data_IF_889921335001
#
_entry.id   IF_889921335001
#
_cell.length_a   1.000
_cell.length_b   1.000
_cell.length_c   1.000
_cell.angle_alpha   90.00
_cell.angle_beta   90.00
_cell.angle_gamma   90.00
#
_symmetry.space_group_name_H-M   'P 1'
#
loop_
_entity.id
_entity.type
_entity.pdbx_description
1 polymer ?
#
# COMPACT_ATOMS: atom_id res chain seq x y z
N UNK A 1 -19.33 -22.72 4.26
CA UNK A 1 -17.95 -22.25 3.60
C UNK A 1 -18.18 -21.21 2.22
N UNK A 2 -17.98 -19.96 2.71
CA UNK A 2 -19.10 -18.96 1.68
C UNK A 2 -17.13 -18.78 0.44
N UNK A 3 -17.51 -19.06 -0.40
CA UNK A 3 -17.01 -18.50 -1.91
C UNK A 3 -16.76 -17.63 -1.71
N UNK A 4 -15.47 -16.76 -2.04
CA UNK A 4 -15.35 -15.59 -2.18
C UNK A 4 -15.66 -15.16 -3.99
N UNK A 5 -16.49 -13.98 -3.80
CA UNK A 5 -16.73 -13.42 -5.10
C UNK A 5 -15.54 -13.26 -5.87
N UNK A 6 -15.72 -14.01 -7.01
CA UNK A 6 -15.23 -14.10 -8.23
C UNK A 6 -15.16 -12.86 -8.59
N UNK A 7 -14.20 -11.81 -8.34
CA UNK A 7 -13.87 -10.16 -9.10
C UNK A 7 -13.29 -10.64 -10.42
N UNK A 8 -14.46 -9.86 -11.50
CA UNK A 8 -13.91 -10.06 -12.62
C UNK A 8 -12.79 -9.02 -13.06
N UNK A 9 -11.47 -9.30 -13.97
CA UNK A 9 -10.27 -9.07 -13.90
C UNK A 9 -10.55 -7.58 -14.57
N UNK A 10 -10.48 -6.39 -13.93
CA UNK A 10 -10.72 -4.75 -14.45
C UNK A 10 -11.33 -4.10 -13.23
N UNK A 11 -11.72 -5.01 -12.82
CA UNK A 11 -12.94 -4.14 -11.80
C UNK A 11 -12.26 -3.02 -10.67
N UNK A 12 -12.76 -1.68 -10.62
CA UNK A 12 -11.76 -1.57 -9.32
C UNK A 12 -12.06 -1.62 -8.21
N UNK A 13 -11.16 -1.45 -7.31
CA UNK A 13 -10.69 -1.95 -5.64
C UNK A 13 -12.37 -1.40 -5.24
N UNK A 14 -13.36 -1.96 -4.37
CA UNK A 14 -14.05 -2.25 -3.50
C UNK A 14 -13.53 -1.61 -2.35
N UNK A 15 -13.63 -0.34 -1.80
CA UNK A 15 -13.64 0.13 -0.51
C UNK A 15 -14.87 -0.27 0.90
N UNK A 16 -14.95 -0.95 1.25
CA UNK A 16 -15.54 -1.14 2.60
C UNK A 16 -15.36 -0.39 3.70
N UNK A 17 -15.91 0.06 4.66
CA UNK A 17 -15.86 0.17 5.67
C UNK A 17 -17.25 0.56 6.82
N UNK A 18 -16.97 0.50 8.34
CA UNK A 18 -17.26 0.23 9.37
C UNK A 18 -16.87 0.97 10.62
N UNK A 19 -18.13 1.48 11.13
CA UNK A 19 -17.75 1.98 12.25
C UNK A 19 -17.87 1.36 13.60
N UNK A 20 -16.83 1.52 13.86
CA UNK A 20 -16.48 0.32 15.70
C UNK A 20 -16.70 1.08 16.48
N UNK A 21 -16.47 0.20 17.70
CA UNK A 21 -16.56 0.76 19.27
C UNK A 21 -15.28 1.15 19.08
N UNK A 22 -14.85 2.48 19.73
CA UNK A 22 -13.80 3.12 20.19
C UNK A 22 -13.19 2.36 21.24
N UNK A 23 -11.79 2.54 21.19
CA UNK A 23 -10.67 1.39 22.17
C UNK A 23 -9.65 2.36 22.31
N UNK A 24 -9.41 2.51 23.73
CA UNK A 24 -8.70 3.47 23.90
C UNK A 24 -7.37 3.04 23.73
N UNK A 25 -6.80 1.41 23.96
CA UNK A 25 -5.48 1.09 23.64
C UNK A 25 -5.30 0.41 22.53
N UNK A 26 -4.61 0.97 21.32
CA UNK A 26 -4.77 0.76 20.41
C UNK A 26 -3.92 -0.51 20.07
N UNK A 27 -2.81 -0.10 20.79
CA UNK A 27 -1.83 -1.63 20.96
C UNK A 27 -2.01 -3.02 21.25
N UNK A 28 -3.18 -2.87 22.52
CA UNK A 28 -3.77 -3.95 22.99
C UNK A 28 -4.83 -4.69 22.25
N UNK A 29 -5.13 -3.46 21.66
CA UNK A 29 -6.33 -3.74 20.43
C UNK A 29 -5.99 -4.69 19.42
N UNK A 30 -4.88 -4.17 18.83
CA UNK A 30 -3.96 -4.81 17.45
C UNK A 30 -3.81 -6.04 18.08
N UNK A 31 -2.94 -6.13 19.12
CA UNK A 31 -2.06 -7.70 19.75
C UNK A 31 -3.59 -8.66 19.41
N UNK A 32 -4.99 -8.21 20.12
CA UNK A 32 -6.09 -8.77 20.29
C UNK A 32 -6.78 -9.70 18.80
N UNK A 33 -5.96 -8.46 17.94
CA UNK A 33 -6.60 -8.66 16.50
C UNK A 33 -5.54 -9.51 15.87
N UNK A 34 -4.79 -9.79 16.34
CA UNK A 34 -3.56 -11.14 16.13
C UNK A 34 -2.45 -9.80 15.06
N UNK A 35 -2.13 -8.63 15.30
CA UNK A 35 -1.66 -8.25 14.40
C UNK A 35 -0.62 -8.58 14.99
N UNK A 36 0.16 -9.01 16.01
CA UNK A 36 1.75 -8.98 16.91
C UNK A 36 1.93 -10.48 16.61
N UNK A 37 0.96 -11.39 15.67
CA UNK A 37 1.35 -12.73 14.91
C UNK A 37 1.02 -13.06 13.74
N UNK A 38 0.34 -11.52 13.09
CA UNK A 38 0.14 -12.01 11.84
C UNK A 38 1.74 -11.23 11.14
N UNK A 39 2.36 -11.93 9.71
CA UNK A 39 3.14 -11.08 9.27
C UNK A 39 2.82 -10.14 8.35
N UNK A 40 3.18 -9.06 8.52
CA UNK A 40 3.06 -7.58 7.41
C UNK A 40 1.98 -6.89 8.01
N UNK A 41 1.87 -6.95 9.37
CA UNK A 41 0.96 -6.53 10.17
C UNK A 41 1.86 -5.32 10.42
N UNK A 42 0.96 -4.04 10.58
CA UNK A 42 1.48 -2.47 11.04
C UNK A 42 0.39 -1.71 11.93
N UNK A 43 0.97 -1.00 12.90
CA UNK A 43 0.14 -0.15 14.05
C UNK A 43 1.27 0.67 13.34
N UNK A 44 0.79 2.02 13.49
CA UNK A 44 1.29 3.40 13.20
C UNK A 44 0.30 4.20 14.68
N UNK A 45 0.96 4.82 15.39
CA UNK A 45 0.44 5.45 16.14
C UNK A 45 0.79 6.79 16.10
N UNK A 46 0.02 7.78 16.45
CA UNK A 46 0.76 9.15 16.56
C UNK A 46 0.41 9.52 17.77
N UNK A 47 1.66 10.16 18.22
CA UNK A 47 1.74 10.77 19.41
C UNK A 47 1.80 12.07 19.46
N UNK A 48 1.17 12.96 19.39
CA UNK A 48 1.08 14.60 20.00
C UNK A 48 1.14 14.81 21.38
N UNK A 49 2.13 14.78 21.84
CA UNK A 49 2.41 15.53 23.26
C UNK A 49 1.88 16.72 23.55
N UNK A 50 1.73 17.49 22.56
CA UNK A 50 1.05 18.92 23.14
C UNK A 50 -0.44 19.19 22.66
N UNK A 51 -1.02 18.14 22.01
CA UNK A 51 -2.35 18.40 21.69
C UNK A 51 -3.02 17.41 21.83
N UNK A 52 -3.96 16.67 22.52
CA UNK A 52 -4.48 15.46 22.69
C UNK A 52 -5.70 15.29 21.97
N UNK A 53 -6.15 16.53 20.95
CA UNK A 53 -6.91 16.58 19.91
C UNK A 53 -6.22 15.88 18.90
N UNK A 54 -6.90 14.86 17.97
CA UNK A 54 -6.36 14.50 16.89
C UNK A 54 -5.79 13.33 16.94
N UNK A 55 -5.26 12.54 17.74
CA UNK A 55 -4.67 11.37 17.79
C UNK A 55 -5.09 10.42 16.94
N UNK A 56 -4.53 10.02 16.33
CA UNK A 56 -5.34 8.76 15.05
C UNK A 56 -3.91 7.33 15.06
N UNK A 57 -4.73 6.31 15.11
CA UNK A 57 -3.66 5.01 15.03
C UNK A 57 -4.07 4.63 13.71
N UNK A 58 -3.74 3.87 12.84
CA UNK A 58 -3.79 2.99 12.06
C UNK A 58 -3.17 1.77 12.07
N UNK A 59 -3.85 0.78 11.54
CA UNK A 59 -3.65 -0.49 12.52
C UNK A 59 -3.87 -1.64 10.80
N UNK A 60 -3.03 -1.83 10.22
CA UNK A 60 -2.98 -3.06 9.36
C UNK A 60 -2.68 -4.79 9.59
N UNK A 61 -3.74 -4.90 9.63
CA UNK A 61 -3.81 -6.69 10.10
C UNK A 61 -3.30 -7.49 8.96
N UNK A 62 -3.90 -6.91 8.01
CA UNK A 62 -3.57 -8.22 6.24
C UNK A 62 -3.45 -6.73 5.40
N UNK A 63 -1.95 -7.34 4.95
CA UNK A 63 -1.32 -6.46 3.73
C UNK A 63 -1.74 -7.13 2.59
N UNK A 64 -2.00 -6.61 1.63
CA UNK A 64 -2.20 -7.49 0.03
C UNK A 64 -1.40 -7.46 -0.58
N UNK A 65 -0.22 -6.70 -0.26
CA UNK A 65 1.10 -6.56 -1.02
C UNK A 65 2.11 -5.88 -0.01
N UNK A 66 3.40 -6.39 -0.52
CA UNK A 66 4.93 -6.00 0.14
C UNK A 66 5.61 -5.48 -0.82
N UNK A 67 5.53 -3.81 -0.58
CA UNK A 67 6.39 -3.44 -1.11
C UNK A 67 7.61 -2.92 -0.60
N UNK A 68 9.04 -2.99 -1.80
CA UNK A 68 10.33 -2.94 -1.35
C UNK A 68 10.99 -2.21 -2.04
N UNK A 69 11.51 -0.68 -1.42
CA UNK A 69 12.48 -0.07 -2.23
C UNK A 69 13.76 -0.20 -2.19
N UNK A 70 14.67 -0.62 -3.00
CA UNK A 70 16.01 -0.50 -2.51
C UNK A 70 17.01 -0.18 -3.74
N UNK A 71 17.49 1.26 -3.53
CA UNK A 71 17.87 1.94 -4.86
C UNK A 71 17.17 2.51 -5.74
N UNK A 72 17.49 1.71 -7.33
CA UNK A 72 16.62 2.34 -8.18
C UNK A 72 15.52 1.33 -8.38
N UNK A 73 15.26 0.10 -7.35
CA UNK A 73 14.23 -1.02 -7.65
C UNK A 73 13.45 -1.02 -6.78
N UNK A 74 12.09 -1.34 -7.05
CA UNK A 74 11.34 -1.54 -6.21
C UNK A 74 10.56 -3.04 -6.37
N UNK A 75 10.88 -3.79 -5.31
CA UNK A 75 10.17 -5.38 -5.23
C UNK A 75 9.04 -5.36 -4.96
N UNK A 76 7.57 -5.63 -5.34
CA UNK A 76 6.30 -6.04 -5.20
C UNK A 76 6.16 -7.52 -4.43
N UNK A 77 5.79 -7.85 -4.22
CA UNK A 77 5.37 -8.95 -3.19
C UNK A 77 3.70 -9.03 -3.34
N UNK A 78 3.01 -9.78 -3.91
CA UNK A 78 1.22 -10.33 -3.32
C UNK A 78 1.56 -10.88 -2.63
N UNK A 79 0.86 -10.77 -1.12
CA UNK A 79 0.71 -11.73 -0.39
C UNK A 79 -0.48 -12.27 -0.39
N UNK A 80 -1.89 -12.19 -0.23
CA UNK A 80 -3.02 -13.17 -0.87
C UNK A 80 -3.74 -12.47 -2.26
N UNK A 81 -4.69 -13.45 -2.40
CA UNK A 81 -5.30 -13.63 -3.62
C UNK A 81 -5.45 -11.80 -4.42
N UNK A 82 -6.13 -10.80 -3.23
CA UNK A 82 -6.01 -9.84 -3.36
C UNK A 82 -5.12 -8.59 -3.76
N UNK A 83 -3.82 -9.14 -3.25
CA UNK A 83 -2.25 -8.63 -3.82
C UNK A 83 -1.97 -9.05 -5.27
N UNK A 84 -2.43 -10.34 -5.85
CA UNK A 84 -2.45 -10.58 -7.14
C UNK A 84 -3.20 -9.51 -8.39
N UNK A 85 -4.26 -9.17 -7.61
CA UNK A 85 -5.09 -8.42 -8.66
C UNK A 85 -4.29 -6.86 -8.71
N UNK A 86 -4.20 -6.54 -7.33
CA UNK A 86 -2.64 -5.31 -7.44
C UNK A 86 -1.41 -5.25 -8.69
N UNK A 87 -0.91 -6.37 -8.18
CA UNK A 87 0.30 -6.21 -8.95
C UNK A 87 -0.39 -6.66 -10.52
N UNK A 88 -1.00 -7.50 -10.46
CA UNK A 88 -1.57 -7.23 -12.51
C UNK A 88 -1.78 -6.06 -12.68
N UNK A 89 -2.41 -4.53 -12.23
CA UNK A 89 -2.36 -3.88 -12.62
C UNK A 89 -1.23 -2.68 -12.48
N UNK A 90 -0.46 -3.06 -11.63
CA UNK A 90 0.81 -2.62 -11.75
C UNK A 90 1.38 -2.77 -13.11
N UNK A 91 1.73 -4.15 -13.32
CA UNK A 91 2.11 -4.47 -14.81
C UNK A 91 1.83 -4.24 -15.54
N UNK A 92 0.36 -3.54 -16.09
CA UNK A 92 -0.18 -3.30 -17.13
C UNK A 92 0.16 -1.63 -16.87
N UNK A 93 0.32 -0.91 -15.92
CA UNK A 93 0.53 0.79 -15.84
C UNK A 93 2.18 0.97 -16.04
N UNK A 94 2.98 0.30 -15.58
CA UNK A 94 4.34 -0.04 -15.17
C UNK A 94 5.23 -1.01 -16.13
N UNK A 95 4.70 -1.74 -17.01
CA UNK A 95 4.67 -2.58 -17.64
C UNK A 95 6.67 -2.65 -18.10
N UNK A 96 6.84 -1.23 -18.43
CA UNK A 96 8.10 -0.60 -18.99
C UNK A 96 9.49 -1.08 -18.21
N UNK A 97 9.29 -0.91 -17.08
CA UNK A 97 9.95 -1.06 -16.26
C UNK A 97 10.21 -2.22 -15.47
N UNK A 98 9.08 -3.29 -15.98
CA UNK A 98 9.10 -4.67 -15.36
C UNK A 98 10.17 -5.27 -15.32
N UNK A 99 10.61 -6.31 -14.67
CA UNK A 99 11.36 -7.34 -14.56
C UNK A 99 10.92 -8.35 -13.78
N UNK A 100 9.77 -9.79 -14.10
CA UNK A 100 8.94 -10.64 -14.11
C UNK A 100 10.13 -11.17 -12.88
N UNK A 101 9.68 -11.91 -12.14
CA UNK A 101 10.27 -12.39 -10.94
C UNK A 101 9.30 -13.68 -10.61
N UNK A 102 9.69 -14.77 -10.05
CA UNK A 102 9.63 -16.00 -9.52
C UNK A 102 8.36 -15.84 -8.07
N UNK A 103 7.07 -15.26 -8.51
CA UNK A 103 6.73 -14.98 -7.32
C UNK A 103 6.43 -13.23 -6.64
N UNK A 104 7.46 -12.64 -7.29
CA UNK A 104 7.68 -11.38 -7.02
C UNK A 104 7.90 -10.65 -8.14
N UNK A 105 7.26 -9.28 -8.07
CA UNK A 105 7.73 -8.75 -9.95
C UNK A 105 8.92 -7.17 -9.00
N UNK A 106 9.52 -6.80 -10.08
CA UNK A 106 10.66 -6.00 -9.86
C UNK A 106 11.18 -5.08 -10.87
N UNK A 107 10.60 -3.94 -10.08
CA UNK A 107 10.44 -3.11 -11.14
C UNK A 107 11.85 -2.05 -11.15
N UNK A 108 12.70 -2.01 -12.18
CA UNK A 108 13.49 -0.34 -12.15
C UNK A 108 13.47 0.80 -13.06
N UNK A 109 14.26 1.28 -11.94
CA UNK A 109 14.10 3.03 -12.78
C UNK A 109 15.21 3.48 -12.84
N UNK A 110 15.07 4.15 -13.72
CA UNK A 110 16.53 5.22 -13.98
C UNK A 110 16.55 5.91 -13.25
N UNK A 111 17.76 6.15 -13.39
CA UNK A 111 18.86 6.99 -12.01
C UNK A 111 19.19 8.05 -12.84
N UNK A 112 18.23 9.51 -12.05
CA UNK A 112 18.51 10.59 -12.75
C UNK A 112 19.33 11.41 -12.63
N UNK A 113 20.74 11.74 -13.83
CA UNK A 113 21.74 11.95 -13.61
C UNK A 113 21.15 14.40 -13.63
N UNK A 114 20.41 14.72 -13.47
CA UNK A 114 19.94 16.04 -13.54
C UNK A 114 20.72 16.33 -12.54
N UNK A 115 21.87 17.51 -12.67
CA UNK A 115 22.08 18.80 -12.11
C UNK A 115 21.45 19.64 -10.98
N UNK A 116 20.44 19.59 -11.84
CA UNK A 116 18.86 21.12 -10.39
C UNK A 116 18.00 19.28 -10.27
N UNK A 117 17.76 20.03 -8.90
CA UNK A 117 17.07 19.50 -8.05
C UNK A 117 16.02 19.12 -8.55
N UNK A 118 15.29 20.63 -8.70
CA UNK A 118 13.85 20.42 -9.49
C UNK A 118 13.65 19.26 -10.54
N UNK A 119 14.55 19.11 -11.62
CA UNK A 119 14.79 18.40 -12.76
C UNK A 119 14.52 16.60 -12.04
N UNK A 120 15.55 16.34 -10.48
CA UNK A 120 15.35 15.08 -9.99
C UNK A 120 14.12 14.49 -9.25
N UNK A 121 13.28 16.02 -8.91
CA UNK A 121 12.28 15.30 -8.22
C UNK A 121 10.72 15.16 -8.84
N UNK A 122 11.04 15.68 -10.11
CA UNK A 122 10.43 15.53 -11.42
C UNK A 122 10.72 14.40 -12.41
N UNK A 123 11.71 13.86 -12.07
CA UNK A 123 12.41 13.12 -13.01
C UNK A 123 11.24 11.37 -12.16
N UNK A 124 11.32 10.15 -13.52
CA UNK A 124 10.81 9.35 -13.12
C UNK A 124 11.56 8.75 -12.52
N UNK A 125 10.70 8.16 -10.97
CA UNK A 125 11.43 7.14 -9.85
C UNK A 125 10.62 5.99 -9.85
N UNK A 126 11.14 5.46 -8.32
CA UNK A 126 10.48 4.23 -7.65
C UNK A 126 9.31 4.66 -6.93
N UNK A 127 9.27 6.55 -6.84
CA UNK A 127 7.66 6.66 -5.98
C UNK A 127 6.78 6.60 -7.08
N UNK A 128 6.95 6.17 -8.54
CA UNK A 128 5.82 5.97 -9.23
C UNK A 128 5.03 4.78 -8.93
N UNK A 129 5.59 3.69 -7.94
CA UNK A 129 4.57 2.31 -8.19
C UNK A 129 3.95 2.94 -6.62
N UNK A 130 4.30 3.64 -5.84
CA UNK A 130 3.28 4.41 -4.82
C UNK A 130 2.09 4.47 -5.60
N UNK A 131 2.33 5.64 -6.09
CA UNK A 131 1.87 6.77 -7.05
C UNK A 131 0.70 5.79 -8.33
N UNK A 132 0.96 4.83 -7.96
CA UNK A 132 0.28 3.90 -9.10
C UNK A 132 -0.74 3.14 -8.17
N UNK A 133 -0.58 2.89 -7.11
CA UNK A 133 -1.35 2.00 -6.04
C UNK A 133 -2.04 3.15 -5.58
N UNK A 134 -1.38 3.89 -4.91
CA UNK A 134 -2.61 5.12 -4.42
C UNK A 134 -3.99 5.95 -5.41
N UNK A 135 -2.88 6.68 -6.26
CA UNK A 135 -3.56 7.68 -7.38
C UNK A 135 -4.46 6.65 -8.42
N UNK A 136 -3.71 6.29 -8.97
CA UNK A 136 -4.13 5.22 -9.96
C UNK A 136 -4.74 3.79 -9.54
N UNK A 137 -5.27 3.43 -8.63
CA UNK A 137 -5.65 2.60 -7.87
C UNK A 137 -7.35 3.03 -8.43
N UNK A 138 -7.68 4.39 -7.92
CA UNK A 138 -9.05 4.47 -8.32
C UNK A 138 -9.90 4.32 -6.96
N UNK A 139 -9.16 4.28 -5.68
CA UNK A 139 -9.61 4.23 -4.27
C UNK A 139 -10.17 6.11 -4.43
N UNK A 140 -10.90 6.58 -4.76
CA UNK A 140 -11.30 7.89 -4.16
C UNK A 140 -12.05 7.67 -3.01
N UNK A 141 -11.76 7.59 -1.91
CA UNK A 141 -12.63 8.14 -0.51
C UNK A 141 -12.07 9.10 0.13
N UNK A 142 -12.78 10.31 0.06
CA UNK A 142 -12.74 11.26 0.97
C UNK A 142 -12.63 11.17 2.39
N UNK A 143 -13.13 9.83 3.31
CA UNK A 143 -13.16 9.77 4.37
C UNK A 143 -11.47 8.97 4.89
N UNK A 144 -11.31 8.41 3.89
CA UNK A 144 -9.97 8.02 3.62
C UNK A 144 -8.59 8.59 3.03
N UNK A 145 -8.23 9.35 3.63
CA UNK A 145 -7.33 10.35 2.67
C UNK A 145 -5.85 9.90 2.56
N UNK A 146 -5.40 9.22 3.31
CA UNK A 146 -4.23 8.19 3.56
C UNK A 146 -4.19 7.15 2.39
N UNK A 147 -5.30 6.70 1.04
CA UNK A 147 -5.37 6.16 -0.03
C UNK A 147 -5.45 7.11 -1.18
N UNK A 148 -5.87 8.71 -0.88
CA UNK A 148 -5.67 9.44 -2.10
C UNK A 148 -4.50 9.46 -2.09
#
# INVERSE_FOLDING_TARGET
MSNPPNTPPGAAPRLTHRDVRYHADAASLFAHLGGTTTPDSVLLESADITTRSGLQSVAVLRASLRVTCQGDRVTVLPLPESGRVLAARLREQLGEYLTPGAGADVYAFPVSDAADERERLTATSTVEVLRALTTGAGYGDEDFPLLA
#
